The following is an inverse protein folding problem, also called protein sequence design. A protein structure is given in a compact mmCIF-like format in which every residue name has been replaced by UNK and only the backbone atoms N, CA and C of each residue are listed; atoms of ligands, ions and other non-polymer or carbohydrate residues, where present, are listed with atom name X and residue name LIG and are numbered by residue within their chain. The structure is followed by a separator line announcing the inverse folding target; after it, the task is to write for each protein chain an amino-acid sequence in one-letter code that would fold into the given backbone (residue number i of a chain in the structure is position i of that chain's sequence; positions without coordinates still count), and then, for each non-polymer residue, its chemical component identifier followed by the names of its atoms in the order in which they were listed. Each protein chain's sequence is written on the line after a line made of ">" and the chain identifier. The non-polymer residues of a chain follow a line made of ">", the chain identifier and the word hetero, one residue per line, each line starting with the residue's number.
data_IF_053777605244
#
_entry.id   IF_053777605244
#
_cell.length_a   1.000
_cell.length_b   1.000
_cell.length_c   1.000
_cell.angle_alpha   90.00
_cell.angle_beta   90.00
_cell.angle_gamma   90.00
#
_symmetry.space_group_name_H-M   'P 1'
#
loop_
_entity.id
_entity.type
_entity.pdbx_description
1 polymer ?
#
# COMPACT_ATOMS: atom_id res chain seq x y z
N UNK A 1 -30.82 15.54 -37.00
CA UNK A 1 -30.53 14.15 -37.50
C UNK A 1 -30.75 13.30 -36.16
N UNK A 2 -31.98 12.85 -36.00
CA UNK A 2 -32.54 12.06 -34.80
C UNK A 2 -33.69 11.82 -35.08
N UNK A 3 -34.07 11.31 -36.23
CA UNK A 3 -35.43 10.41 -36.18
C UNK A 3 -35.38 9.45 -35.63
N UNK A 4 -36.12 9.80 -34.47
CA UNK A 4 -36.62 8.79 -33.69
C UNK A 4 -37.74 7.22 -34.06
N UNK A 5 -37.17 6.63 -34.60
CA UNK A 5 -38.16 5.55 -35.38
C UNK A 5 -39.18 5.15 -34.50
N UNK A 6 -40.58 5.36 -34.61
CA UNK A 6 -41.61 5.67 -33.54
C UNK A 6 -42.08 4.38 -33.40
N UNK A 7 -41.86 2.76 -34.40
CA UNK A 7 -42.14 2.16 -34.48
C UNK A 7 -41.42 0.93 -33.84
N UNK A 8 -41.41 0.04 -32.83
CA UNK A 8 -40.97 -0.70 -31.91
C UNK A 8 -41.87 -2.32 -32.51
N UNK A 9 -41.11 -2.94 -32.84
CA UNK A 9 -41.88 -4.33 -33.33
C UNK A 9 -41.50 -5.09 -31.32
N UNK A 10 -42.40 -6.64 -31.24
CA UNK A 10 -42.90 -6.97 -30.09
C UNK A 10 -41.38 -7.39 -29.87
N UNK A 11 -40.18 -8.06 -30.18
CA UNK A 11 -39.31 -8.40 -30.45
C UNK A 11 -38.19 -7.60 -29.87
N UNK A 12 -38.14 -5.97 -30.44
CA UNK A 12 -36.97 -5.16 -30.08
C UNK A 12 -38.04 -4.94 -28.77
N UNK A 13 -38.95 -4.71 -28.40
CA UNK A 13 -39.33 -4.47 -26.66
C UNK A 13 -39.37 -5.36 -25.40
N UNK A 14 -39.38 -6.60 -26.27
CA UNK A 14 -38.57 -7.41 -25.10
C UNK A 14 -36.79 -7.55 -24.55
N UNK A 15 -36.47 -7.10 -25.90
CA UNK A 15 -35.00 -6.99 -25.84
C UNK A 15 -34.26 -5.73 -25.18
N UNK A 16 -35.22 -4.74 -25.08
CA UNK A 16 -35.54 -3.43 -24.37
C UNK A 16 -35.15 -3.28 -22.81
N UNK A 17 -36.86 -3.97 -22.47
CA UNK A 17 -36.97 -4.61 -21.42
C UNK A 17 -36.09 -5.41 -21.06
N UNK A 18 -35.70 -6.72 -21.29
CA UNK A 18 -34.40 -7.34 -20.56
C UNK A 18 -33.18 -6.32 -20.48
N UNK A 19 -32.99 -5.65 -21.54
CA UNK A 19 -31.41 -4.58 -21.19
C UNK A 19 -31.77 -3.24 -20.34
N UNK A 20 -33.24 -3.04 -19.89
CA UNK A 20 -33.61 -2.02 -19.13
C UNK A 20 -33.16 -2.35 -17.59
N UNK A 21 -33.56 -3.70 -17.63
CA UNK A 21 -33.34 -4.52 -16.36
C UNK A 21 -32.22 -4.67 -15.72
N UNK A 22 -31.05 -5.23 -16.95
CA UNK A 22 -29.94 -5.72 -16.43
C UNK A 22 -29.00 -4.54 -16.05
N UNK A 23 -29.12 -3.11 -16.86
CA UNK A 23 -28.22 -1.88 -16.75
C UNK A 23 -29.26 -1.09 -15.41
N UNK A 24 -30.30 -1.52 -15.19
CA UNK A 24 -30.84 -0.92 -13.91
C UNK A 24 -29.84 -0.73 -12.89
N UNK A 25 -29.61 0.60 -12.39
CA UNK A 25 -28.87 1.05 -11.19
C UNK A 25 -29.31 0.83 -10.03
N UNK A 26 -28.14 0.36 -8.79
CA UNK A 26 -28.48 0.66 -7.72
C UNK A 26 -28.94 1.76 -7.32
N UNK A 27 -29.94 2.07 -6.01
CA UNK A 27 -30.36 3.20 -5.54
C UNK A 27 -29.31 3.78 -4.92
N UNK A 28 -28.33 2.94 -4.39
CA UNK A 28 -26.89 3.61 -3.43
C UNK A 28 -26.19 4.27 -4.59
N UNK A 29 -26.37 4.23 -5.97
CA UNK A 29 -25.53 4.93 -6.80
C UNK A 29 -25.86 6.09 -7.33
N UNK A 30 -27.68 6.44 -7.37
CA UNK A 30 -27.86 7.83 -7.44
C UNK A 30 -27.47 8.93 -6.68
N UNK A 31 -26.64 9.32 -7.12
CA UNK A 31 -25.95 11.06 -6.28
C UNK A 31 -26.67 11.65 -7.12
N UNK A 32 -25.84 13.26 -6.99
CA UNK A 32 -26.43 14.30 -7.44
C UNK A 32 -25.43 15.03 -8.95
N UNK A 33 -24.50 14.65 -9.17
CA UNK A 33 -23.48 14.37 -10.18
C UNK A 33 -23.29 12.78 -10.48
N UNK A 34 -23.95 12.40 -11.60
CA UNK A 34 -23.62 11.20 -12.23
C UNK A 34 -22.12 10.71 -12.27
N UNK A 35 -21.17 11.97 -12.89
CA UNK A 35 -19.83 11.46 -12.57
C UNK A 35 -18.88 11.22 -11.37
N UNK A 36 -19.83 11.51 -10.14
CA UNK A 36 -19.04 10.96 -8.45
C UNK A 36 -18.69 9.69 -8.89
N UNK A 37 -18.83 8.94 -9.19
CA UNK A 37 -18.83 7.16 -9.09
C UNK A 37 -17.15 6.88 -9.71
N UNK A 38 -16.54 7.63 -10.63
CA UNK A 38 -15.77 7.72 -11.32
C UNK A 38 -14.40 8.33 -10.34
N UNK A 39 -15.09 9.25 -9.40
CA UNK A 39 -14.15 10.00 -8.04
C UNK A 39 -13.37 8.76 -7.71
N UNK A 40 -12.38 9.29 -7.20
CA UNK A 40 -11.33 8.85 -5.88
C UNK A 40 -11.56 9.21 -4.36
N UNK A 41 -12.22 8.28 -3.87
CA UNK A 41 -12.17 8.89 -2.41
C UNK A 41 -10.95 9.68 -1.55
N UNK A 42 -10.73 11.01 -1.49
CA UNK A 42 -9.80 11.63 -0.81
C UNK A 42 -9.62 11.61 0.34
N UNK A 43 -10.34 12.03 1.27
CA UNK A 43 -9.86 11.39 2.61
C UNK A 43 -9.32 10.28 2.72
N UNK A 44 -9.71 8.82 2.32
CA UNK A 44 -9.14 7.76 3.03
C UNK A 44 -7.70 7.53 1.82
N UNK A 45 -7.34 8.50 1.12
CA UNK A 45 -6.46 8.16 0.03
C UNK A 45 -5.28 9.39 1.06
N UNK A 46 -5.97 10.07 1.37
CA UNK A 46 -5.20 11.04 2.57
C UNK A 46 -4.80 10.31 4.01
N UNK A 47 -5.44 9.90 4.34
CA UNK A 47 -4.91 8.85 5.17
C UNK A 47 -3.56 7.84 4.76
N UNK A 48 -4.32 7.49 3.65
CA UNK A 48 -3.32 5.79 3.38
C UNK A 48 -1.90 7.03 3.58
N UNK A 49 -1.61 7.82 2.80
CA UNK A 49 -0.71 8.69 2.03
C UNK A 49 -0.05 9.06 3.88
N UNK A 50 -0.26 9.66 4.71
CA UNK A 50 -0.37 10.10 5.92
C UNK A 50 0.52 8.88 6.57
N UNK A 51 -0.27 7.89 6.76
CA UNK A 51 0.05 6.29 7.53
C UNK A 51 1.57 6.10 6.58
N UNK A 52 1.42 6.26 5.51
CA UNK A 52 2.51 5.98 5.12
C UNK A 52 3.80 6.48 5.54
N UNK A 53 3.66 7.80 5.38
CA UNK A 53 4.92 9.20 5.74
C UNK A 53 5.55 9.11 6.96
N UNK A 54 4.04 8.75 8.15
CA UNK A 54 4.65 8.29 9.48
C UNK A 54 5.44 7.59 9.44
N UNK A 55 5.50 6.14 8.57
CA UNK A 55 6.42 5.56 8.63
C UNK A 55 7.94 5.25 8.65
N UNK A 56 7.67 6.40 7.41
CA UNK A 56 9.14 6.69 6.52
C UNK A 56 9.77 7.64 7.67
N UNK A 57 9.08 8.33 8.24
CA UNK A 57 9.87 9.34 9.00
C UNK A 57 10.12 8.95 10.49
N UNK A 58 9.62 7.51 11.15
CA UNK A 58 10.31 7.19 12.49
C UNK A 58 12.06 7.12 12.57
N UNK A 59 12.24 7.48 13.45
CA UNK A 59 13.38 7.28 13.89
C UNK A 59 14.15 6.67 14.90
N UNK A 60 15.22 6.04 14.55
CA UNK A 60 15.52 4.89 15.85
C UNK A 60 15.57 5.40 16.74
N UNK A 61 14.98 4.28 17.53
CA UNK A 61 14.83 4.54 19.15
C UNK A 61 16.65 4.76 19.98
N UNK A 62 16.59 5.96 20.54
CA UNK A 62 17.66 5.91 21.88
C UNK A 62 17.68 5.28 22.75
N UNK A 63 19.24 4.12 22.34
CA UNK A 63 19.35 3.57 23.51
C UNK A 63 20.23 3.76 24.80
N UNK A 64 19.34 4.17 26.13
CA UNK A 64 20.38 4.09 26.89
C UNK A 64 20.98 3.22 27.24
N UNK A 65 22.16 3.78 27.30
CA UNK A 65 23.12 2.27 27.71
C UNK A 65 24.44 2.80 29.03
N UNK A 66 23.64 2.00 29.95
CA UNK A 66 24.59 1.98 31.40
C UNK A 66 25.21 1.11 31.76
N UNK A 67 26.88 1.07 31.56
CA UNK A 67 27.95 0.44 31.53
C UNK A 67 27.59 -0.34 33.33
N UNK A 68 27.66 -1.56 33.71
CA UNK A 68 28.42 -2.04 35.25
C UNK A 68 29.90 -1.88 35.55
N UNK A 69 29.69 -1.67 36.57
CA UNK A 69 30.69 -1.03 37.21
C UNK A 69 32.02 -2.22 37.30
N UNK A 70 33.29 -2.24 36.38
CA UNK A 70 34.24 -3.74 36.57
C UNK A 70 35.00 -3.13 37.65
N UNK A 71 36.28 -4.14 38.00
CA UNK A 71 37.27 -3.97 39.20
C UNK A 71 37.96 -3.20 38.07
N UNK A 72 39.34 -2.43 39.04
CA UNK A 72 39.79 -1.36 38.52
C UNK A 72 40.75 -1.64 37.38
N UNK A 73 40.77 -0.47 36.41
CA UNK A 73 41.49 -0.99 35.42
C UNK A 73 40.68 -1.88 33.80
N UNK A 74 39.19 -2.36 34.61
CA UNK A 74 38.98 -2.68 33.41
C UNK A 74 37.75 -2.16 32.67
N UNK A 75 37.68 -0.89 33.14
CA UNK A 75 36.35 -0.23 32.70
C UNK A 75 36.74 1.57 32.17
N UNK A 76 37.95 1.57 31.68
CA UNK A 76 38.51 2.97 31.53
C UNK A 76 37.31 3.77 30.71
N UNK A 77 37.28 5.13 30.98
CA UNK A 77 36.22 6.31 30.09
C UNK A 77 36.20 5.63 28.59
N UNK A 78 37.10 5.34 28.29
CA UNK A 78 37.22 5.20 26.44
C UNK A 78 36.88 4.51 26.27
N UNK A 79 36.89 3.38 27.09
CA UNK A 79 36.03 1.65 26.82
C UNK A 79 34.50 1.76 26.67
N UNK A 80 34.35 2.73 28.07
CA UNK A 80 32.82 2.81 28.09
C UNK A 80 32.28 3.42 26.95
N UNK A 81 32.72 4.82 26.22
CA UNK A 81 32.56 5.69 25.41
C UNK A 81 32.14 4.66 23.86
N UNK A 82 33.75 3.67 23.81
CA UNK A 82 33.41 3.03 23.29
C UNK A 82 32.43 1.98 22.72
N UNK A 83 31.87 1.40 23.55
CA UNK A 83 30.61 0.25 24.29
C UNK A 83 29.67 1.20 24.02
N UNK A 84 29.62 2.17 24.70
CA UNK A 84 27.91 3.29 24.07
C UNK A 84 27.59 2.99 22.79
N UNK A 85 28.68 3.70 22.59
CA UNK A 85 28.84 3.97 20.58
C UNK A 85 28.24 2.53 19.89
N UNK A 86 28.85 1.38 20.01
CA UNK A 86 28.59 0.28 19.81
C UNK A 86 27.46 -0.53 19.87
N UNK A 87 26.49 -0.03 21.49
CA UNK A 87 25.22 -0.70 21.60
C UNK A 87 24.22 0.51 20.87
N UNK A 88 24.53 1.71 20.64
CA UNK A 88 23.78 2.85 19.80
C UNK A 88 23.51 2.29 18.44
N UNK A 89 24.83 2.36 17.46
CA UNK A 89 25.33 1.28 16.04
C UNK A 89 23.89 0.24 15.97
N UNK A 90 24.36 -0.92 17.01
CA UNK A 90 23.41 -2.06 16.83
C UNK A 90 22.27 -1.91 16.82
N UNK A 91 21.71 -1.03 17.83
CA UNK A 91 20.16 -0.67 17.59
C UNK A 91 19.34 0.30 16.29
N UNK A 92 20.65 1.08 15.77
CA UNK A 92 20.09 2.01 14.57
C UNK A 92 20.21 0.32 13.36
N UNK A 93 21.18 -0.27 13.45
CA UNK A 93 21.05 -1.28 12.49
C UNK A 93 20.27 -2.35 12.56
N UNK A 94 19.63 -2.50 13.22
CA UNK A 94 18.37 -3.56 14.08
C UNK A 94 17.18 -2.94 13.42
N UNK A 95 16.99 -1.69 14.16
CA UNK A 95 15.69 -1.05 13.85
C UNK A 95 14.96 -0.80 12.23
N UNK A 96 16.64 -0.49 11.26
CA UNK A 96 17.04 -0.37 10.16
C UNK A 96 16.84 -1.40 9.20
N UNK A 97 17.07 -2.64 9.64
CA UNK A 97 16.59 -4.42 9.23
C UNK A 97 15.26 -4.33 9.52
N UNK A 98 14.27 -3.76 10.82
CA UNK A 98 13.48 -4.26 10.78
C UNK A 98 12.12 -4.16 10.05
N UNK A 99 12.49 -2.31 9.89
CA UNK A 99 11.86 -1.27 8.82
C UNK A 99 12.04 -2.18 7.62
N UNK A 100 13.05 -2.55 7.40
CA UNK A 100 13.60 -3.06 5.79
C UNK A 100 12.26 -4.62 5.30
N UNK A 101 12.92 -5.56 6.55
CA UNK A 101 11.90 -6.52 6.72
C UNK A 101 9.64 -6.45 6.72
N UNK A 102 9.78 -5.21 7.63
CA UNK A 102 8.40 -4.79 7.53
C UNK A 102 8.09 -4.58 5.86
N UNK A 103 8.63 -3.68 5.29
CA UNK A 103 8.31 -2.70 4.26
C UNK A 103 8.31 -4.18 2.73
N UNK A 104 9.40 -4.73 2.72
CA UNK A 104 9.32 -5.63 1.68
C UNK A 104 8.31 -6.81 1.96
N UNK A 105 7.44 -7.08 3.10
CA UNK A 105 6.42 -8.20 3.22
C UNK A 105 5.41 -7.41 2.81
N UNK A 106 5.16 -5.93 2.91
CA UNK A 106 3.69 -5.41 2.81
C UNK A 106 3.73 -5.45 1.14
N UNK A 107 5.00 -5.22 0.13
CA UNK A 107 4.81 -5.30 -0.82
C UNK A 107 5.12 -6.74 -1.63
N UNK A 108 5.12 -7.79 -1.48
CA UNK A 108 5.42 -9.26 -1.72
C UNK A 108 4.00 -9.83 -1.76
N UNK A 109 2.83 -8.85 -1.00
CA UNK A 109 1.43 -9.57 -1.12
C UNK A 109 0.85 -8.52 -2.48
N UNK A 110 1.27 -7.63 -3.15
CA UNK A 110 1.02 -7.37 -4.34
C UNK A 110 0.92 -7.94 -5.34
N UNK A 111 2.25 -8.70 -5.23
CA UNK A 111 3.67 -8.97 -6.47
C UNK A 111 3.68 -10.63 -6.17
N UNK A 112 2.73 -11.69 -5.59
CA UNK A 112 3.04 -12.95 -6.14
C UNK A 112 3.24 -13.33 -7.31
N UNK A 113 4.03 -12.68 -8.01
CA UNK A 113 4.33 -13.13 -9.67
C UNK A 113 4.52 -14.46 -9.67
N UNK A 114 3.76 -15.49 -9.94
CA UNK A 114 4.44 -16.94 -10.41
C UNK A 114 5.88 -16.84 -10.90
N UNK A 115 7.06 -17.35 -10.67
CA UNK A 115 8.25 -17.45 -10.95
C UNK A 115 8.22 -17.07 -12.27
N UNK A 116 8.70 -16.91 -13.60
CA UNK A 116 8.80 -16.28 -14.72
C UNK A 116 9.26 -17.52 -15.79
N UNK A 117 7.95 -18.24 -15.98
CA UNK A 117 8.08 -19.26 -16.81
C UNK A 117 8.99 -19.04 -18.17
N UNK A 118 9.91 -20.33 -18.72
CA UNK A 118 10.56 -20.14 -19.95
C UNK A 118 9.46 -19.75 -21.00
N UNK A 119 8.41 -20.04 -21.09
CA UNK A 119 7.26 -20.32 -21.88
C UNK A 119 6.54 -18.22 -21.67
N UNK A 120 7.34 -17.62 -20.83
CA UNK A 120 6.26 -15.89 -20.99
C UNK A 120 7.51 -15.31 -21.47
N UNK A 121 8.65 -15.78 -22.36
CA UNK A 121 9.26 -15.31 -23.57
C UNK A 121 8.37 -15.00 -24.83
N UNK A 122 7.48 -16.32 -25.18
CA UNK A 122 7.00 -16.64 -26.87
C UNK A 122 5.26 -15.58 -26.63
N UNK A 123 5.38 -14.89 -25.03
CA UNK A 123 3.87 -14.30 -25.12
C UNK A 123 4.31 -12.69 -25.83
N UNK A 124 3.31 -11.90 -27.05
CA UNK A 124 3.62 -10.86 -27.42
C UNK A 124 3.55 -9.80 -26.47
N UNK A 125 4.08 -9.17 -26.86
CA UNK A 125 4.50 -7.78 -26.21
C UNK A 125 3.00 -6.56 -26.05
N UNK A 126 2.30 -6.38 -25.06
CA UNK A 126 1.28 -5.92 -25.27
C UNK A 126 1.39 -4.36 -25.21
#
# INVERSE_FOLDING_TARGET
>A
SESLSNEETKKQRQETEVKALLEKIQPDLITLDPTSIAEVDVPTLKDKVEAKEKLLHVKAPKVNYEPRRKGKGRGGSAKIFKNKKIVQEVAKKEFIKNIKDMTTKTNKNVTKKKPASVLDRFLPKK
#
